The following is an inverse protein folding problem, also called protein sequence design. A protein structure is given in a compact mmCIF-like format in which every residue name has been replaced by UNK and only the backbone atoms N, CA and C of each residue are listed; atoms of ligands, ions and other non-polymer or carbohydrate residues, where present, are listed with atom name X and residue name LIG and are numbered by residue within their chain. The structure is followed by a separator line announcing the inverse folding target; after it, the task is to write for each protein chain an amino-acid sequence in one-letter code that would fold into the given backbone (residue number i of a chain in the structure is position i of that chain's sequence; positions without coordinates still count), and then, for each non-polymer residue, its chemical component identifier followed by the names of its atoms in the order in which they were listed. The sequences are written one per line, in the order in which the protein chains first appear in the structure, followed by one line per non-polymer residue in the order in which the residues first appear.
data_IF_903214658542
#
_entry.id   IF_903214658542
#
_cell.length_a   1.000
_cell.length_b   1.000
_cell.length_c   1.000
_cell.angle_alpha   90.00
_cell.angle_beta   90.00
_cell.angle_gamma   90.00
#
_symmetry.space_group_name_H-M   'P 1'
#
loop_
_entity.id
_entity.type
_entity.pdbx_description
1 polymer ?
#
# COMPACT_ATOMS: atom_id res chain seq x y z
N UNK A 1 -14.76 10.59 -19.73
CA UNK A 1 -13.91 8.95 -19.38
C UNK A 1 -14.36 8.40 -18.45
N UNK A 2 -14.47 6.85 -18.68
CA UNK A 2 -14.63 5.78 -17.56
C UNK A 2 -13.00 5.29 -17.61
N UNK A 3 -12.13 5.13 -16.46
CA UNK A 3 -11.36 4.50 -16.14
C UNK A 3 -11.70 2.96 -16.08
N UNK A 4 -10.68 1.61 -16.38
CA UNK A 4 -10.80 0.34 -16.08
C UNK A 4 -10.29 0.00 -14.97
N UNK A 5 -11.29 -0.76 -14.72
CA UNK A 5 -10.48 -1.89 -13.44
C UNK A 5 -9.48 -1.99 -13.33
N UNK A 6 -8.57 -1.43 -11.97
CA UNK A 6 -7.47 -1.90 -11.43
C UNK A 6 -6.75 -3.02 -11.72
N UNK A 7 -5.50 -2.87 -12.82
CA UNK A 7 -4.68 -3.93 -12.85
C UNK A 7 -5.56 -4.88 -14.07
N UNK A 8 -7.12 -4.41 -14.57
CA UNK A 8 -7.69 -5.46 -15.29
C UNK A 8 -7.81 -6.40 -14.88
N UNK A 9 -7.57 -6.61 -13.22
CA UNK A 9 -8.22 -7.85 -12.72
C UNK A 9 -9.21 -8.35 -12.32
N UNK A 10 -10.24 -8.16 -12.71
CA UNK A 10 -11.64 -8.42 -13.04
C UNK A 10 -12.33 -8.45 -14.36
N UNK A 11 -12.87 -9.17 -14.46
CA UNK A 11 -13.82 -9.52 -15.98
C UNK A 11 -15.44 -8.75 -15.47
N UNK A 12 -15.09 -7.67 -15.00
CA UNK A 12 -16.48 -6.56 -14.65
C UNK A 12 -17.00 -6.27 -16.06
N UNK A 13 -17.94 -7.14 -16.93
CA UNK A 13 -18.23 -6.63 -17.52
C UNK A 13 -19.29 -5.65 -17.62
N UNK A 14 -20.37 -5.35 -17.01
CA UNK A 14 -21.07 -4.69 -16.30
C UNK A 14 -20.72 -3.12 -16.52
N UNK A 15 -20.99 -2.14 -17.10
CA UNK A 15 -21.26 -0.47 -17.34
C UNK A 15 -21.31 -0.08 -16.11
N UNK A 16 -23.01 -0.65 -15.20
CA UNK A 16 -23.03 0.60 -14.20
C UNK A 16 -22.40 -0.25 -12.98
N UNK A 17 -21.23 -0.85 -13.09
CA UNK A 17 -20.43 -1.30 -11.96
C UNK A 17 -18.97 -0.25 -12.18
N UNK A 18 -18.39 -0.52 -13.23
CA UNK A 18 -17.58 0.73 -13.73
C UNK A 18 -18.22 2.17 -13.87
N UNK A 19 -19.35 2.23 -14.00
CA UNK A 19 -19.79 3.62 -13.79
C UNK A 19 -19.75 4.06 -12.18
N UNK A 20 -20.20 3.18 -11.07
CA UNK A 20 -19.83 2.98 -9.68
C UNK A 20 -18.20 3.87 -9.58
N UNK A 21 -17.86 2.81 -9.87
CA UNK A 21 -16.13 3.38 -9.62
C UNK A 21 -15.84 4.72 -9.83
N UNK A 22 -16.06 4.58 -11.23
CA UNK A 22 -15.43 6.19 -11.66
C UNK A 22 -16.31 7.27 -11.14
N UNK A 23 -17.37 7.25 -10.59
CA UNK A 23 -17.93 7.96 -9.61
C UNK A 23 -17.15 7.97 -8.01
N UNK A 24 -16.61 6.58 -7.91
CA UNK A 24 -15.83 6.67 -6.61
C UNK A 24 -14.68 7.60 -7.11
N UNK A 25 -13.69 7.06 -8.14
CA UNK A 25 -12.50 8.02 -8.49
C UNK A 25 -13.49 9.62 -8.39
N UNK A 26 -13.95 10.20 -9.10
CA UNK A 26 -14.04 11.52 -9.70
C UNK A 26 -14.55 12.31 -8.00
N UNK A 27 -15.34 11.57 -6.98
CA UNK A 27 -15.55 11.89 -5.80
C UNK A 27 -14.45 12.08 -4.87
N UNK A 28 -13.36 11.56 -5.39
CA UNK A 28 -12.12 11.35 -4.88
C UNK A 28 -11.51 12.49 -5.12
N UNK A 29 -11.39 12.71 -6.71
CA UNK A 29 -10.84 13.87 -6.87
C UNK A 29 -11.39 15.11 -6.74
N UNK A 30 -12.83 15.60 -6.58
CA UNK A 30 -13.75 16.66 -6.42
C UNK A 30 -13.01 17.47 -5.18
N UNK A 31 -12.93 16.26 -4.04
CA UNK A 31 -12.87 16.64 -2.52
C UNK A 31 -11.37 17.71 -2.56
N UNK A 32 -10.48 17.31 -3.52
CA UNK A 32 -9.19 17.67 -3.39
C UNK A 32 -9.36 19.41 -4.76
N UNK A 33 -10.37 19.72 -4.29
CA UNK A 33 -10.52 20.93 -5.56
C UNK A 33 -9.41 22.27 -5.16
N UNK A 34 -8.61 22.00 -4.17
CA UNK A 34 -7.77 23.48 -3.51
C UNK A 34 -6.24 23.31 -4.26
N UNK A 35 -6.41 21.59 -4.63
CA UNK A 35 -4.76 21.18 -5.71
C UNK A 35 -5.08 21.42 -7.14
N UNK A 36 -6.42 21.80 -7.83
CA UNK A 36 -6.55 21.19 -9.11
C UNK A 36 -5.44 22.90 -9.73
N UNK A 37 -4.86 22.21 -10.86
CA UNK A 37 -4.15 23.07 -11.31
C UNK A 37 -3.56 22.72 -12.53
N UNK A 38 -3.41 23.52 -13.89
CA UNK A 38 -3.09 22.82 -15.40
C UNK A 38 -1.64 21.62 -15.41
N UNK A 39 -0.96 21.16 -14.74
CA UNK A 39 -0.25 20.54 -14.62
C UNK A 39 -0.93 19.00 -13.92
N UNK A 40 -1.83 19.06 -13.63
CA UNK A 40 -2.45 17.45 -13.57
C UNK A 40 -4.34 17.29 -14.13
N UNK A 41 -4.50 16.35 -14.48
CA UNK A 41 -5.57 15.71 -15.46
C UNK A 41 -6.42 15.02 -14.93
N UNK A 42 -7.65 14.79 -14.28
CA UNK A 42 -8.07 13.00 -14.09
C UNK A 42 -7.88 12.63 -15.31
N UNK A 43 -7.74 13.23 -16.67
CA UNK A 43 -8.56 12.28 -17.86
C UNK A 43 -7.15 12.09 -18.76
N UNK A 44 -6.49 10.51 -18.53
CA UNK A 44 -5.51 10.90 -19.10
C UNK A 44 -5.62 10.74 -20.59
N UNK A 45 -6.57 10.50 -21.23
CA UNK A 45 -7.05 10.85 -22.63
C UNK A 45 -7.18 12.05 -23.22
N UNK A 46 -7.12 12.85 -21.68
CA UNK A 46 -7.40 14.17 -23.18
C UNK A 46 -5.51 15.15 -22.82
N UNK A 47 -4.95 14.38 -23.09
CA UNK A 47 -3.49 14.33 -22.81
C UNK A 47 -3.06 14.40 -24.14
N UNK A 48 -2.10 14.99 -24.85
CA UNK A 48 -1.84 15.12 -26.15
C UNK A 48 -0.30 14.07 -26.27
N UNK A 49 -0.19 13.39 -27.18
CA UNK A 49 1.05 12.30 -27.08
C UNK A 49 1.16 11.61 -25.71
N UNK A 50 0.36 11.13 -25.02
CA UNK A 50 1.27 10.66 -23.07
C UNK A 50 2.19 9.70 -23.50
N UNK A 51 3.27 9.94 -22.66
CA UNK A 51 4.30 9.15 -22.32
C UNK A 51 3.94 8.67 -21.27
N UNK A 52 3.79 7.26 -20.80
CA UNK A 52 3.56 6.65 -20.06
C UNK A 52 5.17 6.73 -18.71
N UNK A 53 5.22 7.11 -17.60
CA UNK A 53 6.02 7.34 -16.64
C UNK A 53 5.80 6.64 -15.20
N UNK A 54 6.52 5.71 -15.04
CA UNK A 54 5.83 4.62 -13.99
C UNK A 54 6.88 5.51 -12.44
N UNK A 55 5.88 5.77 -11.51
CA UNK A 55 6.44 6.29 -10.73
C UNK A 55 6.66 5.26 -9.64
N UNK A 56 8.11 4.94 -8.61
CA UNK A 56 8.58 3.57 -7.67
C UNK A 56 9.06 3.97 -6.83
N UNK A 57 8.25 3.61 -5.60
CA UNK A 57 9.30 3.64 -4.34
C UNK A 57 9.72 1.89 -3.59
N UNK A 58 10.57 1.34 -2.81
CA UNK A 58 10.11 0.40 -2.28
C UNK A 58 9.16 0.21 -0.98
N UNK A 59 8.53 -0.92 -0.81
CA UNK A 59 7.38 -1.18 -0.22
C UNK A 59 7.15 -1.54 1.02
N UNK A 60 8.97 -1.43 1.67
CA UNK A 60 8.93 -1.48 3.19
C UNK A 60 8.62 -0.28 3.58
N UNK A 61 8.10 -0.46 5.18
CA UNK A 61 7.67 0.80 6.09
C UNK A 61 8.90 1.20 6.33
N UNK A 62 9.29 2.79 5.49
CA UNK A 62 10.39 3.55 5.83
C UNK A 62 10.40 3.87 7.91
N UNK A 63 9.32 4.16 8.51
CA UNK A 63 8.85 5.12 9.48
C UNK A 63 9.56 4.14 10.85
N UNK A 64 9.32 2.99 10.65
CA UNK A 64 9.64 2.00 11.89
C UNK A 64 11.53 2.25 12.20
N UNK A 65 11.93 2.22 10.71
CA UNK A 65 13.47 2.33 10.94
C UNK A 65 14.08 3.43 11.38
N UNK A 66 13.43 4.79 10.87
CA UNK A 66 13.89 6.12 11.28
C UNK A 66 13.91 6.47 12.78
N UNK A 67 12.48 5.94 13.40
CA UNK A 67 11.87 6.28 14.90
C UNK A 67 12.42 5.34 15.55
N UNK A 68 13.14 3.74 15.24
CA UNK A 68 13.42 2.84 15.88
C UNK A 68 15.04 2.69 15.62
N UNK A 69 14.98 1.34 14.56
CA UNK A 69 16.27 1.10 13.76
C UNK A 69 15.90 -0.62 13.10
N UNK A 70 16.46 -0.33 11.94
CA UNK A 70 16.13 -1.64 11.18
C UNK A 70 15.34 -2.94 11.77
N UNK A 71 16.67 -3.55 12.64
CA UNK A 71 16.05 -5.08 12.87
C UNK A 71 14.72 -4.65 14.15
N UNK A 72 14.33 -3.75 14.49
CA UNK A 72 13.28 -3.51 15.25
C UNK A 72 11.93 -3.44 14.41
N UNK A 73 12.22 -2.29 13.24
CA UNK A 73 11.34 -2.22 12.19
C UNK A 73 10.64 -3.92 11.39
N UNK A 74 11.90 -4.28 11.26
CA UNK A 74 11.60 -5.81 10.76
C UNK A 74 10.58 -6.28 11.35
N UNK A 75 10.94 -6.84 13.07
CA UNK A 75 10.36 -7.49 14.28
C UNK A 75 8.28 -6.93 14.28
N UNK A 76 8.96 -5.31 13.64
CA UNK A 76 7.35 -4.93 14.15
C UNK A 76 6.46 -5.06 13.04
N UNK A 77 7.04 -4.75 11.99
CA UNK A 77 6.21 -5.38 10.45
C UNK A 77 6.01 -6.43 10.41
N UNK A 78 6.83 -7.69 11.04
CA UNK A 78 6.47 -9.13 10.70
C UNK A 78 5.61 -10.00 11.93
N UNK A 79 5.39 -8.84 12.81
CA UNK A 79 4.45 -8.96 13.91
C UNK A 79 2.95 -9.38 13.76
N UNK A 80 2.65 -9.37 12.34
CA UNK A 80 1.51 -10.00 11.82
C UNK A 80 0.45 -8.87 12.11
N UNK A 81 -1.16 -8.88 12.48
CA UNK A 81 -2.08 -8.06 12.15
C UNK A 81 -1.44 -6.81 12.93
N UNK A 82 -1.29 -6.62 13.83
CA UNK A 82 -0.81 -5.44 14.90
C UNK A 82 0.29 -4.31 13.78
N UNK A 83 0.94 -5.37 12.93
CA UNK A 83 2.32 -4.72 12.46
C UNK A 83 1.80 -4.06 11.23
N UNK A 84 1.04 -4.78 10.51
CA UNK A 84 0.90 -4.65 9.18
C UNK A 84 -0.53 -3.40 9.25
N UNK A 85 -1.35 -3.86 10.39
CA UNK A 85 -2.00 -2.32 9.96
C UNK A 85 -1.79 -1.52 10.73
N UNK A 86 -1.00 -0.96 11.31
CA UNK A 86 0.26 0.46 11.71
C UNK A 86 0.65 0.55 10.95
N UNK A 87 1.82 0.00 10.47
CA UNK A 87 3.15 0.12 9.79
C UNK A 87 3.51 0.21 8.52
N UNK A 88 2.39 -0.98 7.66
CA UNK A 88 2.50 -0.89 6.16
C UNK A 88 1.96 0.04 5.45
N UNK A 89 2.32 1.32 5.24
CA UNK A 89 1.63 2.72 4.97
C UNK A 89 2.57 3.37 3.52
N UNK A 90 3.32 2.04 3.05
CA UNK A 90 4.00 2.52 1.81
C UNK A 90 3.23 1.73 0.39
N UNK A 91 1.77 2.31 0.27
CA UNK A 91 0.76 1.48 -0.25
C UNK A 91 1.68 -0.21 -0.95
N UNK A 92 1.89 -0.63 0.04
CA UNK A 92 2.20 -2.26 0.12
C UNK A 92 1.80 -2.84 1.45
N UNK A 93 0.73 -3.87 1.37
CA UNK A 93 0.74 -4.51 2.71
C UNK A 93 1.16 -6.23 2.63
N UNK A 94 1.52 -7.09 3.18
CA UNK A 94 1.55 -8.34 3.30
C UNK A 94 1.20 -9.06 4.26
N UNK A 95 1.02 -10.61 4.36
CA UNK A 95 1.25 -10.90 5.59
C UNK A 95 1.68 -12.43 5.18
N UNK A 96 2.51 -12.91 6.28
CA UNK A 96 3.20 -14.14 6.19
C UNK A 96 1.94 -15.45 6.82
N UNK A 97 2.34 -16.68 5.48
CA UNK A 97 1.45 -17.65 5.96
C UNK A 97 2.09 -18.26 6.82
N UNK A 98 1.92 -19.07 7.56
CA UNK A 98 2.37 -20.40 8.38
C UNK A 98 1.91 -21.39 8.20
N UNK A 99 2.66 -22.78 8.18
CA UNK A 99 2.43 -24.04 8.22
C UNK A 99 2.95 -24.37 9.32
N UNK A 100 2.94 -25.33 9.58
CA UNK A 100 3.56 -26.31 10.43
C UNK A 100 4.46 -27.35 9.46
N UNK A 101 5.28 -27.52 10.24
CA UNK A 101 6.42 -28.40 9.82
C UNK A 101 6.14 -29.92 10.02
N UNK A 102 7.02 -30.60 9.34
CA UNK A 102 6.65 -32.15 9.66
C UNK A 102 6.62 -32.84 11.27
N UNK A 103 7.40 -32.07 12.48
CA UNK A 103 7.70 -31.81 13.56
C UNK A 103 6.40 -31.58 14.10
N UNK A 104 5.59 -30.54 13.36
CA UNK A 104 4.30 -29.73 14.10
C UNK A 104 4.84 -28.55 14.42
N UNK A 105 5.83 -28.31 14.01
CA UNK A 105 6.47 -26.70 14.45
C UNK A 105 5.81 -25.67 13.39
N UNK A 106 5.12 -24.35 13.82
CA UNK A 106 4.60 -23.23 12.99
C UNK A 106 5.77 -22.76 12.99
N UNK A 107 6.09 -22.68 10.89
CA UNK A 107 6.81 -21.98 10.30
C UNK A 107 6.55 -21.12 9.06
N UNK A 108 7.05 -19.64 8.78
CA UNK A 108 6.59 -19.29 7.61
C UNK A 108 6.90 -19.66 6.69
N UNK A 109 5.70 -19.95 5.67
CA UNK A 109 5.93 -20.75 4.41
C UNK A 109 5.82 -20.12 3.54
N UNK A 110 4.98 -18.70 3.64
CA UNK A 110 5.18 -17.92 2.45
C UNK A 110 5.12 -16.41 2.78
N UNK A 111 4.99 -15.20 1.91
CA UNK A 111 4.62 -14.33 2.17
C UNK A 111 3.31 -13.83 1.20
N UNK A 112 2.34 -13.31 1.42
CA UNK A 112 1.25 -12.85 0.37
C UNK A 112 1.20 -11.16 0.47
N UNK A 113 1.40 -10.48 -0.69
CA UNK A 113 1.54 -9.13 -0.65
C UNK A 113 0.48 -8.33 -1.53
N UNK A 114 0.05 -7.30 -1.20
CA UNK A 114 -1.22 -6.73 -2.43
C UNK A 114 -0.80 -5.32 -1.93
N UNK A 115 -1.40 -4.73 -3.10
CA UNK A 115 -0.85 -3.18 -3.71
C UNK A 115 -2.59 -2.51 -3.80
N UNK A 116 -3.41 -3.77 -3.76
CA UNK A 116 -5.21 -3.37 -4.11
C UNK A 116 -5.55 -2.51 -3.12
N UNK A 117 -6.24 -0.97 -3.79
CA UNK A 117 -7.07 -0.16 -2.90
C UNK A 117 -8.29 -0.57 -2.38
N UNK A 118 -8.41 -0.42 -1.11
CA UNK A 118 -9.80 -0.75 -0.30
C UNK A 118 -10.79 0.46 -0.99
N UNK A 119 -10.77 0.87 -1.44
CA UNK A 119 -12.27 1.49 -2.10
C UNK A 119 -12.51 0.88 -3.05
N UNK A 120 -11.85 0.46 -4.32
CA UNK A 120 -12.28 -0.60 -5.38
C UNK A 120 -13.22 -1.60 -4.97
N UNK A 121 -12.63 -2.43 -3.68
CA UNK A 121 -13.10 -3.68 -3.09
C UNK A 121 -14.42 -3.38 -2.08
N UNK A 122 -14.27 -1.74 -1.72
CA UNK A 122 -15.61 -1.48 -0.93
C UNK A 122 -16.73 -1.38 -1.88
N UNK A 123 -16.17 -0.18 -3.04
CA UNK A 123 -17.22 0.08 -4.44
C UNK A 123 -17.72 -1.58 -4.84
N UNK A 124 -17.25 -2.68 -5.19
CA UNK A 124 -17.73 -3.51 -5.49
C UNK A 124 -18.29 -4.52 -4.37
N UNK A 125 -18.16 -4.46 -3.00
CA UNK A 125 -18.77 -4.81 -2.23
C UNK A 125 -20.31 -4.38 -2.17
N UNK A 126 -20.23 -2.76 -2.32
CA UNK A 126 -21.44 -1.92 -1.82
C UNK A 126 -22.30 -2.42 -2.67
N UNK A 127 -22.38 -2.21 -4.16
CA UNK A 127 -23.08 -2.15 -5.45
C UNK A 127 -23.26 -4.46 -5.71
N UNK A 128 -22.50 -4.70 -5.50
CA UNK A 128 -22.29 -5.97 -6.55
C UNK A 128 -21.92 -7.05 -5.23
N UNK A 129 -22.60 -7.60 -4.22
CA UNK A 129 -22.24 -8.80 -3.33
C UNK A 129 -21.78 -10.06 -4.03
N UNK A 130 -22.42 -10.70 -5.26
CA UNK A 130 -21.58 -11.54 -5.54
C UNK A 130 -20.42 -11.45 -6.28
N UNK A 131 -20.13 -10.24 -7.31
CA UNK A 131 -18.77 -9.70 -8.02
C UNK A 131 -17.48 -10.09 -6.69
N UNK A 132 -18.28 -9.90 -5.48
CA UNK A 132 -17.53 -9.14 -4.55
C UNK A 132 -16.55 -10.59 -3.97
N UNK A 133 -17.36 -11.61 -3.83
CA UNK A 133 -17.40 -12.48 -3.40
C UNK A 133 -16.95 -13.76 -4.10
N UNK A 134 -16.66 -13.36 -5.22
CA UNK A 134 -15.96 -13.97 -6.09
C UNK A 134 -14.59 -13.76 -6.23
N UNK A 135 -14.64 -12.37 -5.93
CA UNK A 135 -12.79 -11.50 -6.34
C UNK A 135 -12.54 -12.05 -4.93
N UNK A 136 -13.15 -12.49 -3.60
CA UNK A 136 -12.49 -13.15 -2.52
C UNK A 136 -12.05 -14.34 -3.09
N UNK A 137 -13.09 -15.23 -3.47
CA UNK A 137 -12.95 -16.43 -3.91
C UNK A 137 -11.26 -17.00 -4.62
N UNK A 138 -11.62 -16.41 -5.93
CA UNK A 138 -10.28 -16.41 -6.63
C UNK A 138 -8.98 -15.52 -6.10
N UNK A 139 -9.05 -15.32 -4.93
CA UNK A 139 -7.50 -14.68 -4.40
C UNK A 139 -7.41 -15.87 -3.14
N UNK A 140 -8.36 -16.50 -2.24
CA UNK A 140 -8.54 -17.13 -1.40
C UNK A 140 -8.47 -19.16 -1.69
N UNK A 141 -8.55 -19.24 -2.65
CA UNK A 141 -9.10 -20.30 -3.28
C UNK A 141 -10.29 -21.01 -2.71
N UNK A 142 -11.33 -20.14 -1.63
CA UNK A 142 -12.41 -21.16 -1.33
C UNK A 142 -13.52 -19.73 -1.55
N UNK A 143 -14.54 -20.20 -1.54
CA UNK A 143 -15.75 -19.14 -1.47
C UNK A 143 -16.29 -18.72 0.24
N UNK A 144 -15.96 -17.75 0.53
CA UNK A 144 -16.33 -17.21 1.51
C UNK A 144 -18.03 -17.16 1.65
N UNK A 145 -18.23 -17.16 3.17
CA UNK A 145 -19.60 -16.86 4.00
C UNK A 145 -20.24 -15.70 3.46
N UNK A 146 -21.38 -15.50 3.48
CA UNK A 146 -22.21 -13.92 3.73
C UNK A 146 -21.91 -13.85 4.90
N UNK A 147 -21.82 -14.54 5.94
CA UNK A 147 -21.59 -14.01 7.34
C UNK A 147 -20.12 -13.31 7.44
N UNK A 148 -19.15 -14.19 6.96
CA UNK A 148 -17.41 -13.60 6.41
C UNK A 148 -17.57 -12.40 5.76
N UNK A 149 -18.26 -11.73 5.62
CA UNK A 149 -18.03 -10.80 4.58
C UNK A 149 -18.71 -9.54 5.03
N UNK A 150 -20.17 -10.17 4.99
CA UNK A 150 -21.24 -8.65 6.09
C UNK A 150 -22.29 -9.20 7.04
N UNK A 151 -21.67 -10.20 7.99
CA UNK A 151 -21.94 -10.35 9.02
C UNK A 151 -23.43 -10.90 9.18
N UNK A 152 -24.41 -11.50 7.87
CA UNK A 152 -25.52 -11.28 7.71
C UNK A 152 -25.65 -12.57 6.73
N UNK A 153 -26.72 -13.51 6.74
CA UNK A 153 -26.75 -14.83 5.59
C UNK A 153 -27.26 -14.29 4.18
N UNK A 154 -27.91 -13.49 3.65
CA UNK A 154 -28.19 -12.54 2.52
C UNK A 154 -28.14 -10.97 2.57
N UNK A 155 -26.76 -10.17 1.84
CA UNK A 155 -26.54 -9.04 1.81
C UNK A 155 -27.24 -8.10 0.51
N UNK A 156 -28.09 -8.87 0.14
CA UNK A 156 -29.00 -8.11 -1.00
C UNK A 156 -30.20 -8.03 -0.33
N UNK A 157 -30.63 -7.97 0.95
CA UNK A 157 -31.57 -7.57 1.61
C UNK A 157 -31.27 -6.44 2.31
N UNK A 158 -29.79 -5.83 2.21
CA UNK A 158 -29.38 -4.58 2.88
C UNK A 158 -29.26 -3.95 1.53
N UNK A 159 -29.96 -2.33 1.83
CA UNK A 159 -29.59 -0.87 0.99
C UNK A 159 -27.90 -0.98 1.05
N UNK A 160 -27.34 -0.17 -0.57
CA UNK A 160 -26.01 -0.19 -0.61
C UNK A 160 -24.82 0.40 0.56
N UNK A 161 -25.33 1.56 1.24
CA UNK A 161 -24.67 2.14 2.69
C UNK A 161 -25.12 0.84 3.28
N UNK A 162 -26.26 0.00 3.87
CA UNK A 162 -25.49 -0.97 4.97
C UNK A 162 -25.01 -2.09 4.24
N UNK A 163 -24.92 -2.37 3.12
CA UNK A 163 -23.56 -3.25 2.64
C UNK A 163 -22.60 -2.95 2.55
N UNK A 164 -22.27 -1.47 2.60
CA UNK A 164 -20.65 -0.81 2.58
C UNK A 164 -20.63 -0.53 4.42
N UNK A 165 -21.33 -0.69 5.23
CA UNK A 165 -21.27 -0.05 6.43
C UNK A 165 -20.76 -2.04 6.61
N UNK A 166 -21.71 -2.92 6.36
CA UNK A 166 -21.17 -4.25 7.18
C UNK A 166 -19.92 -4.94 6.11
N UNK A 167 -19.81 -4.48 5.28
CA UNK A 167 -18.74 -5.14 4.59
C UNK A 167 -17.05 -4.44 5.12
N UNK A 168 -17.11 -3.05 5.41
CA UNK A 168 -16.61 -2.30 5.90
C UNK A 168 -15.68 -2.48 7.61
N UNK A 169 -17.08 -2.68 8.08
CA UNK A 169 -16.78 -3.07 9.33
C UNK A 169 -15.95 -5.10 9.56
N UNK A 170 -16.75 -5.72 8.62
CA UNK A 170 -15.95 -7.05 9.10
C UNK A 170 -14.55 -7.02 7.78
N UNK A 171 -14.53 -6.89 7.14
CA UNK A 171 -13.28 -6.72 5.74
C UNK A 171 -12.50 -5.81 5.57
N UNK A 172 -13.42 -4.44 5.28
CA UNK A 172 -12.19 -3.23 4.88
C UNK A 172 -11.32 -2.01 5.92
N UNK A 173 -12.28 -1.97 7.24
CA UNK A 173 -12.17 -1.04 7.70
C UNK A 173 -13.24 0.12 6.86
N UNK A 174 -12.43 1.34 8.17
CA UNK A 174 -13.57 3.00 7.55
C UNK A 174 -12.81 3.65 6.94
N UNK A 175 -11.73 3.49 6.44
CA UNK A 175 -10.48 3.60 5.79
C UNK A 175 -10.64 5.37 5.57
N UNK A 176 -10.44 6.02 7.01
CA UNK A 176 -11.21 7.51 6.94
C UNK A 176 -12.23 8.44 6.05
N UNK A 177 -13.19 7.35 5.84
CA UNK A 177 -14.49 7.66 5.05
C UNK A 177 -15.30 8.31 6.39
N UNK A 178 -15.65 9.58 6.32
CA UNK A 178 -16.40 9.62 7.26
C UNK A 178 -18.21 9.50 7.37
N UNK A 179 -18.71 8.92 6.78
CA UNK A 179 -19.69 8.40 7.51
C UNK A 179 -19.81 6.49 7.67
N UNK A 180 -18.68 6.41 7.75
CA UNK A 180 -18.32 4.77 7.87
C UNK A 180 -17.94 5.09 9.45
N UNK A 181 -16.99 6.33 9.74
CA UNK A 181 -16.42 6.83 11.15
C UNK A 181 -17.90 7.27 11.81
N UNK A 182 -18.56 7.37 11.16
CA UNK A 182 -20.10 8.29 12.15
C UNK A 182 -20.74 6.67 12.17
N UNK A 183 -20.71 5.77 11.28
CA UNK A 183 -21.43 4.75 11.30
C UNK A 183 -21.09 3.75 12.40
N UNK A 184 -19.89 4.28 13.37
CA UNK A 184 -18.95 3.26 14.22
C UNK A 184 -18.50 2.13 13.41
N UNK A 185 -17.77 2.56 12.48
CA UNK A 185 -17.04 1.54 11.50
C UNK A 185 -15.69 1.38 12.01
N UNK A 186 -14.98 0.28 12.58
CA UNK A 186 -13.52 0.72 13.13
C UNK A 186 -12.52 0.70 11.75
N UNK A 187 -11.51 1.42 12.58
CA UNK A 187 -10.24 1.75 11.46
C UNK A 187 -10.20 0.82 10.81
N UNK A 188 -10.00 -0.15 11.04
CA UNK A 188 -9.63 -2.05 10.65
C UNK A 188 -10.19 -2.68 11.08
N UNK A 189 -10.41 -3.65 9.69
CA UNK A 189 -11.43 -4.63 9.90
C UNK A 189 -11.59 -5.76 11.37
N UNK A 190 -12.27 -6.38 11.48
CA UNK A 190 -12.58 -7.07 13.14
C UNK A 190 -12.85 -8.17 12.86
N UNK A 191 -12.83 -8.74 11.25
CA UNK A 191 -13.44 -10.03 10.51
C UNK A 191 -11.97 -10.61 10.34
N UNK A 192 -11.79 -12.33 10.10
CA UNK A 192 -10.68 -12.84 9.61
C UNK A 192 -10.06 -12.32 8.06
N UNK A 193 -11.25 -12.77 7.39
CA UNK A 193 -11.00 -12.65 5.63
C UNK A 193 -9.61 -11.30 5.70
N UNK A 194 -9.56 -10.39 5.68
CA UNK A 194 -8.90 -9.69 5.43
C UNK A 194 -7.91 -9.43 6.54
N UNK A 195 -8.22 -9.51 7.71
CA UNK A 195 -6.74 -9.52 8.64
C UNK A 195 -5.78 -10.82 8.53
N UNK A 196 -6.09 -11.85 7.78
CA UNK A 196 -5.20 -13.73 8.12
C UNK A 196 -4.95 -13.38 6.47
N UNK A 197 -5.14 -12.70 5.38
CA UNK A 197 -4.91 -12.90 4.05
C UNK A 197 -4.55 -11.79 2.97
N UNK A 198 -4.51 -10.52 4.13
CA UNK A 198 -4.07 -9.38 2.99
C UNK A 198 -4.81 -9.25 1.74
N UNK A 199 -6.14 -9.03 1.09
CA UNK A 199 -6.90 -9.20 0.14
C UNK A 199 -6.80 -8.04 -0.37
N UNK A 200 -6.38 -6.78 0.61
CA UNK A 200 -6.10 -5.22 -0.17
C UNK A 200 -5.76 -4.38 0.77
N UNK A 201 -5.39 -3.16 0.80
CA UNK A 201 -4.71 -2.16 1.95
C UNK A 201 -5.40 -1.95 2.82
N UNK A 202 -5.46 -2.16 4.14
CA UNK A 202 -6.35 -1.46 4.97
C UNK A 202 -6.08 -0.21 5.77
N UNK A 203 -4.43 0.32 5.80
CA UNK A 203 -3.92 1.35 6.24
C UNK A 203 -4.78 2.71 5.32
N UNK A 204 -5.11 3.36 6.74
CA UNK A 204 -5.98 4.54 5.90
C UNK A 204 -5.20 5.43 5.08
N UNK A 205 -3.53 5.72 5.10
CA UNK A 205 -2.99 6.65 4.16
C UNK A 205 -2.66 5.82 2.73
N UNK A 206 -3.01 4.70 2.65
CA UNK A 206 -2.91 3.53 1.09
C UNK A 206 -3.77 4.07 0.21
N UNK A 207 -4.52 5.18 0.67
CA UNK A 207 -6.53 5.44 -0.16
C UNK A 207 -6.26 5.68 -1.18
N UNK A 208 -6.94 5.86 -2.01
CA UNK A 208 -7.34 6.44 -3.33
C UNK A 208 -6.79 8.21 -3.58
N UNK A 209 -7.64 8.10 -2.31
CA UNK A 209 -7.37 10.07 -1.65
C UNK A 209 -6.07 10.34 -2.12
N UNK A 210 -5.51 9.83 -1.41
CA UNK A 210 -4.07 10.26 -0.88
C UNK A 210 -3.05 10.28 -1.60
N UNK A 211 -3.18 9.11 -2.74
CA UNK A 211 -2.97 8.91 -3.52
C UNK A 211 -2.82 9.94 -4.95
N UNK A 212 -4.07 10.56 -5.27
CA UNK A 212 -4.67 11.54 -5.79
C UNK A 212 -4.05 12.78 -5.35
N UNK A 213 -4.09 12.82 -4.24
CA UNK A 213 -3.93 13.72 -3.44
C UNK A 213 -2.03 14.17 -3.33
N UNK A 214 -1.67 12.98 -3.12
CA UNK A 214 -0.01 13.70 -3.34
C UNK A 214 0.37 13.65 -4.95
N UNK A 215 0.03 12.77 -5.67
CA UNK A 215 0.46 13.06 -7.12
C UNK A 215 -0.04 14.76 -7.87
N UNK A 216 -1.37 15.46 -7.22
CA UNK A 216 -1.91 16.70 -7.71
C UNK A 216 -1.11 17.79 -6.33
N UNK A 217 -0.41 17.63 -5.28
CA UNK A 217 0.10 18.03 -4.83
C UNK A 217 1.68 18.28 -5.43
N UNK A 218 1.87 17.13 -5.95
CA UNK A 218 3.66 17.21 -6.20
C UNK A 218 3.14 18.22 -7.81
N UNK A 219 2.49 18.14 -8.78
CA UNK A 219 1.79 18.56 -10.04
C UNK A 219 2.16 19.90 -10.15
N UNK A 220 2.79 20.50 -9.39
CA UNK A 220 3.34 22.04 -9.35
C UNK A 220 4.52 22.83 -9.79
N UNK A 221 5.17 23.80 -10.92
CA UNK A 221 5.86 23.65 -10.57
C UNK A 221 6.80 24.61 -9.46
N UNK A 222 7.10 24.00 -8.19
CA UNK A 222 7.69 24.19 -7.46
C UNK A 222 9.24 25.26 -7.16
N UNK A 223 9.16 26.18 -6.96
CA UNK A 223 11.10 26.93 -7.26
C UNK A 223 10.66 28.13 -6.26
N UNK A 224 12.48 27.95 -6.10
CA UNK A 224 12.83 28.81 -4.73
C UNK A 224 13.16 29.95 -5.77
N UNK A 225 13.63 31.10 -4.97
CA UNK A 225 14.34 32.61 -5.66
C UNK A 225 15.68 32.37 -5.26
N UNK A 226 16.41 32.48 -6.02
CA UNK A 226 18.34 32.48 -5.78
C UNK A 226 18.73 34.29 -6.24
N UNK A 227 20.05 34.05 -5.87
CA UNK A 227 20.60 35.75 -6.73
C UNK A 227 20.86 35.35 -8.32
N UNK A 228 20.49 34.18 -8.96
CA UNK A 228 20.81 33.74 -10.31
C UNK A 228 19.62 33.79 -11.19
N UNK A 229 18.18 33.62 -10.23
CA UNK A 229 16.74 33.31 -10.45
C UNK A 229 16.12 32.19 -9.77
N UNK A 230 15.31 31.50 -11.05
CA UNK A 230 14.33 30.56 -9.76
C UNK A 230 15.07 29.33 -10.28
N UNK A 231 14.89 28.29 -9.08
CA UNK A 231 15.71 27.01 -9.57
C UNK A 231 14.23 26.13 -8.69
N UNK A 232 14.58 25.04 -9.17
CA UNK A 232 13.58 23.98 -8.51
C UNK A 232 13.64 23.90 -7.32
N UNK A 233 12.50 24.21 -6.24
CA UNK A 233 12.71 23.51 -4.60
C UNK A 233 12.70 22.39 -4.55
N UNK A 234 13.53 21.79 -3.69
CA UNK A 234 13.87 20.49 -3.17
C UNK A 234 12.45 20.16 -1.89
N UNK A 235 12.61 18.69 -2.18
CA UNK A 235 11.54 17.59 -0.97
C UNK A 235 11.37 18.81 0.39
N UNK A 236 12.46 18.72 0.96
CA UNK A 236 12.22 19.70 2.80
C UNK A 236 11.63 20.94 2.27
N UNK A 237 11.94 21.57 1.39
CA UNK A 237 10.98 23.34 0.79
C UNK A 237 9.73 22.57 0.50
N UNK A 238 9.40 21.90 0.30
CA UNK A 238 7.84 21.66 -0.66
C UNK A 238 7.09 21.17 0.65
N UNK A 239 7.61 19.89 1.03
CA UNK A 239 6.86 19.54 2.28
C UNK A 239 6.58 20.51 3.93
N UNK A 240 7.53 21.12 3.39
CA UNK A 240 7.89 22.35 5.01
C UNK A 240 6.79 23.52 4.75
N UNK A 241 6.69 23.74 3.40
CA UNK A 241 5.38 25.05 2.67
C UNK A 241 4.50 24.85 3.47
N UNK A 242 3.98 23.18 3.44
CA UNK A 242 2.41 23.07 3.54
C UNK A 242 2.50 22.51 4.79
N UNK A 243 3.23 22.65 6.02
CA UNK A 243 3.48 21.69 6.96
C UNK A 243 3.09 20.51 7.43
N UNK A 244 3.96 19.46 6.34
CA UNK A 244 3.57 18.43 6.26
C UNK A 244 4.85 17.13 5.40
N UNK A 245 5.69 18.00 6.89
CA UNK A 245 7.37 17.40 6.47
C UNK A 245 6.94 15.72 6.96
N UNK A 246 6.09 15.46 7.71
CA UNK A 246 5.85 13.54 8.21
C UNK A 246 5.53 13.44 6.87
N UNK A 247 5.16 13.51 6.12
CA UNK A 247 4.89 13.07 4.48
C UNK A 247 6.13 12.79 3.91
N UNK A 248 6.95 13.38 4.28
CA UNK A 248 8.58 13.43 3.10
C UNK A 248 9.80 12.36 4.16
N UNK A 249 8.78 11.47 5.41
CA UNK A 249 9.83 10.66 5.61
C UNK A 249 9.39 9.60 5.32
N UNK A 250 8.41 9.28 4.50
CA UNK A 250 7.95 7.89 3.57
C UNK A 250 8.73 7.83 2.36
N UNK A 251 8.88 6.82 1.95
CA UNK A 251 9.11 6.33 0.51
C UNK A 251 7.96 6.69 -0.52
N UNK A 252 6.83 6.42 -0.33
CA UNK A 252 5.55 6.96 -1.24
C UNK A 252 5.61 8.16 -1.77
N UNK A 253 5.10 9.02 -0.48
CA UNK A 253 5.29 10.55 -0.94
C UNK A 253 6.19 11.45 -1.29
N UNK A 254 7.12 11.36 -0.82
CA UNK A 254 8.03 11.98 -1.35
C UNK A 254 8.63 11.43 -3.42
N UNK A 255 8.36 10.10 -3.27
CA UNK A 255 8.53 9.94 -5.00
C UNK A 255 7.48 10.47 -5.88
N UNK A 256 6.28 10.21 -5.00
CA UNK A 256 5.29 10.21 -6.05
C UNK A 256 5.13 12.22 -5.90
N UNK A 257 5.18 12.46 -5.54
CA UNK A 257 5.12 13.87 -5.29
C UNK A 257 6.59 14.81 -6.22
N UNK A 258 7.58 14.92 -6.05
CA UNK A 258 9.03 14.87 -6.52
C UNK A 258 8.85 14.18 -8.37
N UNK A 259 8.17 13.25 -8.56
CA UNK A 259 8.19 12.48 -10.12
C UNK A 259 7.02 13.97 -10.76
N UNK A 260 6.03 13.62 -9.81
CA UNK A 260 4.83 15.31 -10.50
C UNK A 260 5.37 16.44 -10.45
N UNK A 261 6.35 16.91 -9.93
CA UNK A 261 7.24 18.22 -10.16
C UNK A 261 7.81 17.91 -11.14
N UNK A 262 8.67 17.13 -11.24
CA UNK A 262 9.62 16.83 -12.17
C UNK A 262 9.17 17.10 -13.93
N UNK A 263 7.69 16.36 -14.16
CA UNK A 263 7.08 16.78 -15.02
C UNK A 263 6.36 18.05 -15.08
N UNK A 264 5.63 18.82 -13.71
CA UNK A 264 5.57 20.11 -13.78
C UNK A 264 6.08 21.27 -14.40
N UNK A 265 7.52 21.40 -13.71
CA UNK A 265 8.51 21.94 -13.99
C UNK A 265 9.24 21.78 -15.39
N UNK A 266 9.19 20.72 -16.82
CA UNK A 266 9.04 20.71 -17.67
C UNK A 266 7.84 21.45 -18.33
N UNK A 267 6.70 21.90 -18.21
CA UNK A 267 5.48 22.32 -18.09
C UNK A 267 4.28 21.12 -18.90
N UNK A 268 5.30 20.18 -18.51
CA UNK A 268 4.07 18.71 -18.61
C UNK A 268 3.13 18.59 -17.78
N UNK A 269 1.48 18.19 -18.39
CA UNK A 269 0.22 17.95 -17.72
C UNK A 269 0.30 16.67 -17.03
N UNK A 270 0.23 16.27 -15.84
CA UNK A 270 0.10 14.79 -15.25
C UNK A 270 -0.93 13.81 -15.11
N UNK A 271 -1.26 12.74 -15.64
CA UNK A 271 -2.27 12.05 -15.10
C UNK A 271 -2.14 10.54 -14.35
N UNK A 272 -2.37 9.81 -13.65
CA UNK A 272 -2.46 8.30 -13.55
C UNK A 272 -2.69 7.76 -14.71
N UNK A 273 -2.47 7.19 -15.31
CA UNK A 273 -2.74 6.25 -16.65
C UNK A 273 -4.31 5.06 -16.45
N UNK A 274 -4.71 4.79 -17.65
CA UNK A 274 -5.35 3.74 -17.04
C UNK A 274 -5.51 2.50 -17.51
N UNK A 275 -5.67 1.51 -16.33
CA UNK A 275 -6.33 1.75 -14.89
C UNK A 275 -5.79 2.17 -14.46
N UNK A 276 -6.53 2.82 -13.50
CA UNK A 276 -5.98 3.92 -12.24
C UNK A 276 -5.59 2.78 -10.87
N UNK A 277 -4.28 2.66 -10.89
CA UNK A 277 -3.83 1.69 -9.07
C UNK A 277 -2.75 1.56 -8.89
N UNK A 278 -2.54 0.97 -7.97
CA UNK A 278 -1.16 0.48 -7.64
C UNK A 278 -0.54 -0.69 -7.96
N UNK A 279 0.56 -0.71 -8.27
CA UNK A 279 1.50 -1.46 -9.16
C UNK A 279 2.29 -2.23 -8.68
N UNK A 280 2.55 -3.57 -8.68
CA UNK A 280 4.05 -4.37 -8.59
C UNK A 280 4.74 -3.80 -9.59
N UNK A 281 5.39 -2.61 -9.59
CA UNK A 281 6.21 -2.62 -10.59
C UNK A 281 7.99 -3.68 -11.18
N UNK A 282 8.44 -3.61 -9.60
CA UNK A 282 9.19 -4.25 -10.19
C UNK A 282 9.55 -5.49 -8.70
N UNK A 283 10.66 -6.64 -9.06
CA UNK A 283 10.90 -7.61 -7.96
C UNK A 283 12.21 -7.64 -7.84
N UNK A 284 12.92 -7.29 -7.17
CA UNK A 284 14.32 -8.04 -7.42
C UNK A 284 14.96 -9.68 -6.62
N UNK A 285 14.16 -10.39 -7.31
CA UNK A 285 14.28 -11.78 -6.56
C UNK A 285 15.76 -12.73 -6.67
N UNK A 286 16.20 -11.95 -7.80
CA UNK A 286 17.34 -12.41 -7.54
C UNK A 286 18.52 -12.63 -6.38
N UNK A 287 18.22 -12.01 -5.85
CA UNK A 287 19.06 -11.78 -4.23
C UNK A 287 18.55 -12.96 -3.13
N UNK A 288 17.53 -14.00 -3.53
CA UNK A 288 17.05 -14.49 -2.71
C UNK A 288 17.88 -16.40 -3.38
N UNK A 289 18.11 -17.38 -2.37
CA UNK A 289 18.78 -18.34 -2.78
C UNK A 289 18.07 -19.71 -1.56
N UNK A 290 17.95 -20.44 -2.17
CA UNK A 290 17.68 -21.80 -1.49
C UNK A 290 18.55 -22.36 -2.17
N UNK A 291 19.43 -23.14 -0.69
CA UNK A 291 20.78 -24.26 -1.06
C UNK A 291 21.08 -23.48 -2.00
N UNK A 292 21.86 -22.24 -1.73
CA UNK A 292 22.77 -21.93 -2.58
C UNK A 292 22.31 -21.43 -3.81
N UNK A 293 21.12 -21.36 -4.46
CA UNK A 293 20.94 -22.08 -5.72
C UNK A 293 19.69 -20.62 -5.83
N UNK A 294 19.56 -20.07 -7.27
CA UNK A 294 18.66 -19.61 -7.61
C UNK A 294 16.91 -19.89 -6.87
N UNK A 295 16.16 -19.69 -6.33
CA UNK A 295 14.74 -20.17 -5.97
C UNK A 295 14.35 -20.49 -7.41
N UNK A 296 13.31 -21.39 -6.91
CA UNK A 296 12.23 -21.98 -8.07
C UNK A 296 11.24 -20.68 -8.41
N UNK A 297 11.03 -20.98 -9.78
CA UNK A 297 10.63 -19.30 -10.40
C UNK A 297 8.95 -19.74 -10.03
N UNK A 298 8.56 -21.18 -9.98
CA UNK A 298 7.12 -21.23 -9.27
C UNK A 298 7.12 -21.09 -8.28
N UNK A 299 7.69 -20.49 -7.26
CA UNK A 299 7.80 -19.76 -6.12
C UNK A 299 7.49 -18.47 -6.10
N UNK A 300 7.80 -17.63 -7.02
CA UNK A 300 7.36 -16.32 -7.42
C UNK A 300 5.99 -16.35 -8.22
N UNK A 301 4.57 -16.04 -7.31
CA UNK A 301 3.46 -16.16 -7.84
C UNK A 301 2.59 -14.64 -8.12
N UNK A 302 2.84 -14.19 -9.07
CA UNK A 302 2.52 -12.64 -9.25
C UNK A 302 0.78 -13.11 -9.97
N UNK A 303 -0.63 -12.01 -9.64
CA UNK A 303 -1.82 -12.31 -9.37
C UNK A 303 -2.23 -10.90 -9.61
N UNK A 304 -3.83 -11.03 -9.60
CA UNK A 304 -4.27 -9.90 -9.84
C UNK A 304 -3.90 -8.66 -10.80
N UNK A 305 -4.02 -8.48 -12.03
CA UNK A 305 -3.73 -7.80 -13.30
C UNK A 305 -3.26 -8.22 -14.22
N UNK A 306 -2.40 -7.64 -15.21
CA UNK A 306 -1.81 -7.81 -16.17
C UNK A 306 -0.24 -7.83 -16.35
N UNK A 307 0.32 -8.10 -17.06
CA UNK A 307 1.86 -8.30 -16.87
C UNK A 307 1.73 -6.36 -16.68
N UNK A 308 2.76 -5.84 -16.65
CA UNK A 308 3.57 -4.71 -15.33
C UNK A 308 2.60 -3.87 -14.65
N UNK A 309 1.22 -4.85 -14.33
CA UNK A 309 0.45 -3.89 -13.53
C UNK A 309 -0.14 -5.28 -12.50
N UNK A 310 0.42 -5.82 -12.00
CA UNK A 310 0.16 -7.05 -10.92
C UNK A 310 -0.14 -6.11 -9.68
N UNK A 311 -1.11 -6.52 -8.79
CA UNK A 311 -1.24 -6.49 -7.59
C UNK A 311 -1.11 -6.91 -6.85
N UNK A 312 -0.67 -8.02 -6.97
CA UNK A 312 -0.36 -8.83 -5.75
C UNK A 312 1.22 -9.93 -6.03
N UNK A 313 1.63 -10.58 -5.42
CA UNK A 313 2.61 -11.01 -5.62
C UNK A 313 2.33 -12.16 -3.98
N UNK A 314 2.62 -13.34 -4.34
CA UNK A 314 2.79 -14.66 -3.48
C UNK A 314 4.38 -15.11 -3.84
N UNK A 315 5.56 -14.50 -2.54
CA UNK A 315 6.61 -15.24 -2.54
C UNK A 315 6.34 -16.53 -1.37
N UNK A 316 7.55 -17.83 -1.73
CA UNK A 316 8.11 -18.70 -1.04
C UNK A 316 7.29 -19.77 -1.51
N UNK A 317 7.64 -20.54 -0.82
CA UNK A 317 7.12 -22.48 -1.28
C UNK A 317 5.88 -22.85 -1.63
N UNK A 318 5.32 -23.84 -1.74
CA UNK A 318 3.66 -24.24 -2.01
C UNK A 318 3.36 -25.18 -1.20
N UNK A 319 2.31 -25.20 -0.78
CA UNK A 319 1.88 -25.76 0.80
C UNK A 319 2.49 -27.23 0.32
N UNK A 320 2.45 -27.78 -0.81
CA UNK A 320 2.66 -29.52 -1.20
C UNK A 320 4.32 -29.75 -0.81
N UNK A 321 5.24 -28.15 -0.62
CA UNK A 321 6.73 -28.40 -0.82
C UNK A 321 7.06 -28.52 0.85
N UNK A 322 8.05 -29.38 1.00
CA UNK A 322 8.37 -29.22 2.11
C UNK A 322 9.55 -27.83 2.84
N UNK A 323 10.18 -27.24 1.80
CA UNK A 323 10.57 -26.46 2.20
C UNK A 323 9.96 -25.06 2.79
N UNK A 324 10.44 -23.94 3.57
CA UNK A 324 9.91 -23.24 4.73
C UNK A 324 10.78 -22.07 3.81
N UNK A 325 9.81 -20.83 4.41
CA UNK A 325 10.49 -18.91 3.97
C UNK A 325 11.46 -19.03 4.85
N UNK A 326 11.87 -19.38 6.21
CA UNK A 326 12.91 -19.11 6.35
C UNK A 326 14.14 -20.33 6.24
N UNK A 327 14.39 -21.26 5.06
CA UNK A 327 14.76 -22.03 4.39
C UNK A 327 15.98 -21.10 3.23
N UNK A 328 15.24 -20.09 3.20
CA UNK A 328 15.90 -19.32 1.74
C UNK A 328 16.89 -18.31 2.51
N UNK A 329 17.84 -17.68 1.69
CA UNK A 329 18.98 -16.84 2.11
C UNK A 329 18.51 -15.73 1.30
N UNK A 330 18.73 -14.27 1.85
CA UNK A 330 18.90 -13.16 1.08
C UNK A 330 20.61 -12.62 0.90
N UNK A 331 20.71 -12.03 -0.18
CA UNK A 331 22.06 -11.53 -0.77
C UNK A 331 22.07 -10.26 -1.10
N UNK A 332 22.25 -9.42 -0.04
CA UNK A 332 22.47 -7.86 -0.02
C UNK A 332 24.00 -7.53 -0.23
N UNK A 333 24.59 -7.27 -1.57
CA UNK A 333 26.33 -7.12 -1.66
C UNK A 333 26.90 -8.14 -1.19
N UNK A 334 27.62 -8.16 0.20
CA UNK A 334 28.45 -9.15 0.54
C UNK A 334 27.73 -10.01 2.26
N UNK A 335 26.60 -9.45 2.22
CA UNK A 335 25.62 -9.87 3.32
C UNK A 335 25.04 -11.19 3.17
N UNK A 336 24.85 -11.72 3.79
CA UNK A 336 24.19 -13.13 3.42
C UNK A 336 23.41 -13.66 4.77
N UNK A 337 22.05 -13.39 5.28
CA UNK A 337 21.35 -13.40 5.89
C UNK A 337 20.03 -14.38 5.90
N UNK A 338 19.65 -15.24 6.97
CA UNK A 338 18.07 -15.51 6.60
C UNK A 338 16.81 -14.62 6.50
N UNK A 339 16.51 -15.15 5.57
CA UNK A 339 15.38 -14.70 5.32
C UNK A 339 13.91 -14.53 6.42
N UNK A 340 13.74 -14.04 7.49
CA UNK A 340 12.91 -14.13 8.58
C UNK A 340 11.50 -13.36 8.47
N UNK A 341 11.04 -13.37 7.21
CA UNK A 341 9.61 -12.32 7.40
C UNK A 341 9.52 -11.97 6.09
N UNK A 342 8.61 -10.93 6.35
CA UNK A 342 7.81 -10.45 4.56
C UNK A 342 8.76 -8.98 4.49
N UNK A 343 9.21 -8.68 5.79
CA UNK A 343 9.68 -7.12 5.73
C UNK A 343 10.91 -7.16 4.53
N UNK A 344 11.52 -8.21 4.63
CA UNK A 344 12.73 -8.44 3.62
C UNK A 344 12.13 -8.58 2.36
N UNK A 345 10.99 -9.32 2.08
CA UNK A 345 10.77 -9.44 0.89
C UNK A 345 10.40 -8.01 -0.24
N UNK A 346 9.74 -7.09 1.08
CA UNK A 346 8.92 -5.89 0.39
C UNK A 346 10.25 -4.71 0.19
N UNK A 347 11.33 -4.88 1.05
CA UNK A 347 12.92 -4.36 1.08
C UNK A 347 13.41 -4.59 -0.93
N UNK A 348 12.80 -5.32 -1.35
CA UNK A 348 13.05 -6.45 -2.77
C UNK A 348 11.95 -6.00 -3.56
N UNK A 349 10.84 -5.07 -3.48
CA UNK A 349 9.62 -5.00 -4.14
C UNK A 349 9.66 -3.53 -4.51
N UNK A 350 9.98 -2.92 -5.41
CA UNK A 350 9.46 -1.53 -6.05
C UNK A 350 7.63 -1.66 -6.49
N UNK A 351 6.97 -0.45 -5.60
CA UNK A 351 5.53 -0.41 -6.02
C UNK A 351 5.08 0.64 -6.54
N UNK A 352 4.38 1.23 -7.05
CA UNK A 352 3.94 2.77 -7.66
C UNK A 352 3.05 2.89 -8.71
N UNK A 353 2.26 4.29 -8.49
CA UNK A 353 1.13 4.18 -9.83
C UNK A 353 2.24 4.32 -11.16
N UNK A 354 1.08 3.87 -12.18
CA UNK A 354 1.56 4.53 -13.72
C UNK A 354 1.15 5.82 -13.71
N UNK A 355 1.78 6.83 -14.23
CA UNK A 355 1.29 8.47 -14.40
C UNK A 355 1.63 8.41 -16.17
N UNK A 356 1.22 8.89 -16.96
CA UNK A 356 1.08 9.45 -18.40
C UNK A 356 1.57 11.16 -17.86
N UNK A 357 2.56 11.87 -18.52
CA UNK A 357 2.51 12.93 -19.08
C UNK A 357 2.40 13.24 -20.43
N UNK A 358 2.04 14.27 -20.55
CA UNK A 358 1.38 15.11 -22.19
C UNK A 358 3.02 15.69 -22.54
N UNK A 359 2.36 16.44 -23.57
CA UNK A 359 3.67 17.26 -24.22
C UNK A 359 3.92 18.53 -23.33
N UNK A 360 4.96 19.07 -23.19
CA UNK A 360 5.14 20.49 -22.51
C UNK A 360 4.96 21.15 -23.24
N UNK A 361 4.39 22.24 -22.41
CA UNK A 361 3.63 23.79 -23.02
C UNK A 361 4.23 24.90 -21.82
N UNK A 362 4.73 25.74 -22.33
CA UNK A 362 5.35 27.12 -21.54
C UNK A 362 5.20 27.45 -20.32
N UNK A 363 5.80 26.97 -19.34
CA UNK A 363 4.97 27.70 -17.83
C UNK A 363 5.31 29.72 -17.63
N UNK A 364 4.23 29.92 -17.38
CA UNK A 364 4.18 31.19 -17.20
C UNK A 364 4.15 31.69 -15.80
N UNK A 365 5.13 32.59 -15.99
CA UNK A 365 5.85 33.91 -14.75
C UNK A 365 5.08 33.39 -13.22
N UNK A 366 3.65 33.29 -13.65
CA UNK A 366 2.82 33.25 -12.30
C UNK A 366 1.94 31.77 -12.19
N UNK A 367 2.38 30.88 -12.87
CA UNK A 367 2.33 29.63 -12.13
C UNK A 367 3.38 28.99 -11.94
N UNK A 368 4.40 29.34 -11.39
CA UNK A 368 5.58 29.10 -10.46
C UNK A 368 5.03 29.33 -8.93
N UNK A 369 4.83 28.16 -8.36
CA UNK A 369 5.09 28.34 -6.83
C UNK A 369 6.34 28.41 -5.92
N UNK A 370 6.39 29.70 -5.77
CA UNK A 370 7.77 30.09 -5.09
C UNK A 370 7.52 30.09 -3.35
N UNK A 371 8.29 28.82 -3.06
CA UNK A 371 8.79 28.64 -1.84
C UNK A 371 10.27 29.25 -0.98
N UNK A 372 9.41 29.56 0.19
CA UNK A 372 10.03 30.41 0.87
C UNK A 372 11.43 29.50 2.44
N UNK A 373 10.69 28.24 2.16
CA UNK A 373 10.81 27.15 3.80
C UNK A 373 12.52 26.88 3.38
N UNK A 374 13.08 26.75 4.58
CA UNK A 374 14.45 26.63 4.61
C UNK A 374 14.75 24.80 3.90
N UNK A 375 16.21 24.91 3.48
CA UNK A 375 16.59 23.54 2.58
C UNK A 375 17.34 22.60 3.85
N UNK A 376 16.91 22.92 5.06
CA UNK A 376 17.43 21.98 5.91
C UNK A 376 16.97 20.26 5.93
N UNK A 377 17.24 19.73 6.33
CA UNK A 377 16.79 17.61 6.50
C UNK A 377 15.92 18.20 7.56
N UNK A 378 14.97 17.39 6.73
CA UNK A 378 13.69 16.54 7.77
C UNK A 378 14.45 15.98 8.67
N UNK A 379 13.98 16.44 9.88
CA UNK A 379 13.78 15.12 11.01
C UNK A 379 13.03 14.35 11.35
N UNK A 380 13.00 13.20 10.23
CA UNK A 380 12.11 12.10 10.53
C UNK A 380 12.09 11.10 12.16
N UNK A 381 13.15 11.66 12.48
CA UNK A 381 13.14 10.96 14.18
C UNK A 381 12.19 12.22 14.92
N UNK A 382 12.10 13.24 14.98
CA UNK A 382 11.10 14.00 15.92
C UNK A 382 9.26 14.03 15.29
N UNK A 383 9.11 13.33 14.40
CA UNK A 383 8.14 13.19 13.83
C UNK A 383 6.87 12.40 14.52
N UNK A 384 5.90 13.27 14.83
CA UNK A 384 4.53 12.42 15.48
C UNK A 384 4.44 11.03 15.92
N UNK A 385 4.52 10.48 14.49
CA UNK A 385 4.60 9.10 13.81
C UNK A 385 5.27 8.06 14.75
N UNK A 386 6.47 8.63 15.59
CA UNK A 386 7.26 8.21 16.12
C UNK A 386 6.84 7.68 17.89
N UNK A 387 5.91 7.99 18.03
CA UNK A 387 5.38 8.49 19.54
C UNK A 387 4.16 6.43 19.18
N UNK A 388 3.56 6.81 18.02
CA UNK A 388 2.57 5.46 17.91
C UNK A 388 3.68 4.62 18.08
N UNK A 389 4.68 4.29 16.86
CA UNK A 389 5.08 3.27 16.72
C UNK A 389 6.25 2.61 18.42
N UNK A 390 6.38 3.48 18.90
CA UNK A 390 7.07 3.17 20.20
C UNK A 390 6.00 2.54 20.98
N UNK A 391 4.71 3.29 20.81
CA UNK A 391 3.48 2.12 21.91
C UNK A 391 3.64 1.23 21.39
N UNK A 392 3.52 0.55 20.02
CA UNK A 392 3.65 -0.45 19.31
C UNK A 392 4.64 -0.89 19.78
N UNK A 393 5.69 -1.05 19.95
CA UNK A 393 7.15 -1.88 20.68
C UNK A 393 7.28 -1.88 21.89
N UNK A 394 6.54 -1.10 22.80
CA UNK A 394 6.43 -1.64 24.62
C UNK A 394 4.65 -2.55 24.18
N UNK A 395 4.00 -2.63 23.24
CA UNK A 395 2.95 -3.75 23.31
C UNK A 395 3.72 -5.18 22.44
N UNK A 396 4.09 -5.51 21.60
CA UNK A 396 5.35 -6.39 21.03
C UNK A 396 6.33 -7.27 21.99
N UNK A 397 7.11 -6.06 23.02
CA UNK A 397 8.03 -6.64 24.17
C UNK A 397 7.27 -7.20 25.50
N UNK A 398 5.85 -6.54 25.41
CA UNK A 398 4.98 -6.86 26.33
C UNK A 398 4.34 -8.53 26.19
N UNK A 399 4.15 -8.81 24.66
CA UNK A 399 3.44 -10.08 24.14
C UNK A 399 4.73 -11.09 24.29
N UNK A 400 6.20 -10.33 24.13
CA UNK A 400 6.95 -11.20 23.89
C UNK A 400 7.75 -11.84 25.31
N UNK A 401 7.09 -11.16 25.88
CA UNK A 401 7.67 -11.85 27.73
C UNK A 401 6.45 -12.85 28.00
N UNK A 402 5.20 -12.26 27.62
CA UNK A 402 4.01 -13.33 28.42
C UNK A 402 4.21 -15.06 27.39
N UNK A 403 4.71 -14.97 26.30
CA UNK A 403 4.95 -16.38 25.82
C UNK A 403 6.58 -17.03 26.36
N UNK A 404 7.23 -16.66 26.94
CA UNK A 404 8.19 -17.05 27.47
C UNK A 404 8.10 -17.38 28.98
N UNK A 405 6.98 -17.69 29.64
CA UNK A 405 7.25 -18.24 31.02
C UNK A 405 7.39 -19.49 31.17
N UNK A 406 8.00 -19.98 31.37
CA UNK A 406 9.20 -21.61 31.38
C UNK A 406 8.21 -22.49 32.23
N UNK A 407 8.56 -24.02 31.70
CA UNK A 407 7.36 -24.79 32.68
C UNK A 407 7.76 -24.84 34.41
N UNK A 408 6.27 -24.59 34.89
CA UNK A 408 6.52 -24.71 36.24
C UNK A 408 7.02 -26.01 37.03
N UNK A 409 8.51 -25.94 37.21
CA UNK A 409 9.09 -26.82 38.32
C UNK A 409 7.66 -27.37 39.01
N UNK A 410 6.90 -28.25 38.90
CA UNK A 410 6.07 -29.03 40.58
C UNK A 410 7.58 -29.87 40.94
N UNK A 411 7.34 -28.68 41.61
CA UNK A 411 8.14 -29.39 43.48
C UNK A 411 7.63 -30.76 43.96
N UNK A 412 8.73 -31.60 43.58
CA UNK A 412 8.52 -32.91 44.27
C UNK A 412 8.48 -32.47 45.96
N UNK A 413 7.03 -33.38 46.19
CA UNK A 413 7.36 -33.36 47.81
C UNK A 413 7.90 -34.52 48.13
N UNK A 414 9.39 -34.16 49.03
CA UNK A 414 9.52 -35.28 49.80
C UNK A 414 8.88 -36.10 51.22
#
# INVERSE_FOLDING_TARGET
MLYDVPGRADPITSSDLLEQWNQTIQQAYDRLGNWKNRFFTLDPSSLKNPVRAPIKWFGDPAEPAFCLDEPTAKQLCDWGVPGRHLLHNEYCEYRIIEKPDATGKMRPKRVQVTTELREYWACIAKFDPVAVRAMVENVLGFLPSWEALYGVSNPTLLSPSQREIAFSRLVAGHGNHRELVSAGVPEQPVGALNQDNALFMTHPINGLDDLLYIVMFGAAPYVVRTDTGLKSAIREQIFRQYNVEGLACRHADPAAAMGAQGAAMNGQTVALDNPLGMYILSFNHPVFRYQDQAIPEEWIRFSRGEKDMYQRLEFGPSDADEAFLDDIAVEVGSDIQPLTGGFQVLQQIEVGPIIVVGEPTPVAADEYVIVRTSSDPIRCREASVCDRIYQLKQQYDTAQKIGRVGPRQMGVLS
#
